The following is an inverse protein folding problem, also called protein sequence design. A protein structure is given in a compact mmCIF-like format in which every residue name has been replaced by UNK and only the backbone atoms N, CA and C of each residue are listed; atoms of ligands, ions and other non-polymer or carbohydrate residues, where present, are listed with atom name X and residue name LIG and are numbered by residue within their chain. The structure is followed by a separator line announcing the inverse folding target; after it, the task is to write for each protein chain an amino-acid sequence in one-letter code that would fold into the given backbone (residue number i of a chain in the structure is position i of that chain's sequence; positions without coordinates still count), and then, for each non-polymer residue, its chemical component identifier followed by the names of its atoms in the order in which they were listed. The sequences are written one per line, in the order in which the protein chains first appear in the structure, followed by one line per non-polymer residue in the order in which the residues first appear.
data_IF_669845066274
#
_entry.id   IF_669845066274
#
_cell.length_a   1.000
_cell.length_b   1.000
_cell.length_c   1.000
_cell.angle_alpha   90.00
_cell.angle_beta   90.00
_cell.angle_gamma   90.00
#
_symmetry.space_group_name_H-M   'P 1'
#
loop_
_entity.id
_entity.type
_entity.pdbx_description
1 polymer ?
#
# COMPACT_ATOMS: atom_id res chain seq x y z
N UNK A 1 -4.11 -5.49 -8.46
CA UNK A 1 -4.86 -4.47 -8.18
C UNK A 1 -3.66 -3.59 -8.36
N UNK A 2 -4.04 -2.65 -8.86
CA UNK A 2 -3.06 -1.39 -8.96
C UNK A 2 -4.02 -0.04 -8.72
N UNK A 3 -2.99 0.84 -8.13
CA UNK A 3 -3.60 2.52 -7.64
C UNK A 3 -2.43 2.89 -6.87
N UNK A 4 -3.07 4.39 -7.01
CA UNK A 4 -1.79 5.29 -6.09
C UNK A 4 -2.48 5.59 -5.16
N UNK A 5 -1.16 6.15 -3.83
CA UNK A 5 -1.37 6.41 -3.24
C UNK A 5 -1.80 7.91 -2.50
N UNK A 6 -3.51 7.92 -2.14
CA UNK A 6 -3.86 9.14 -2.08
C UNK A 6 -3.19 10.09 -1.51
N UNK A 7 -2.22 10.08 -0.44
CA UNK A 7 -1.61 10.29 0.47
C UNK A 7 -0.24 10.01 1.14
N UNK A 8 0.53 10.22 2.24
CA UNK A 8 1.39 8.83 2.47
C UNK A 8 1.01 7.67 3.55
N UNK A 9 1.13 6.78 3.17
CA UNK A 9 0.69 5.66 2.90
C UNK A 9 1.80 4.91 4.51
N UNK A 10 1.33 4.17 5.50
CA UNK A 10 2.02 3.08 6.51
C UNK A 10 1.84 1.84 5.32
N UNK A 11 3.33 0.97 5.31
CA UNK A 11 3.20 0.17 5.03
C UNK A 11 3.19 -0.85 6.20
N UNK A 12 2.43 -1.62 6.85
CA UNK A 12 2.10 -2.49 7.46
C UNK A 12 2.21 -4.25 7.13
N UNK A 13 3.03 -4.65 8.62
CA UNK A 13 3.15 -6.04 8.42
C UNK A 13 2.01 -6.51 9.06
N UNK A 14 1.37 -7.57 9.04
CA UNK A 14 0.14 -8.02 9.33
C UNK A 14 0.34 -9.02 10.39
N UNK A 15 1.78 -9.96 10.24
CA UNK A 15 1.49 -10.86 11.25
C UNK A 15 2.11 -10.43 12.45
N UNK A 16 2.82 -8.99 12.47
CA UNK A 16 3.79 -8.42 13.75
C UNK A 16 2.53 -7.59 13.94
N UNK A 17 1.54 -7.11 13.69
CA UNK A 17 0.67 -5.28 13.70
C UNK A 17 1.78 -4.50 13.21
N UNK A 18 2.85 -4.36 12.93
CA UNK A 18 3.56 -3.38 13.10
C UNK A 18 3.91 -2.70 11.54
N UNK A 19 3.85 -1.21 11.77
CA UNK A 19 4.48 -0.25 11.03
C UNK A 19 5.97 -0.80 10.40
N UNK A 20 6.06 -1.08 8.65
CA UNK A 20 7.67 -1.21 8.36
C UNK A 20 7.87 -0.73 7.44
N UNK A 21 7.57 0.76 7.46
CA UNK A 21 7.87 1.69 6.48
C UNK A 21 6.78 2.66 6.15
N UNK A 22 6.79 3.75 4.92
CA UNK A 22 5.88 4.54 4.50
C UNK A 22 6.02 4.94 3.09
N UNK A 23 5.48 4.77 2.17
CA UNK A 23 5.11 5.36 0.76
C UNK A 23 4.39 6.99 0.53
N UNK A 24 5.61 7.40 -0.30
CA UNK A 24 4.98 9.00 -0.67
C UNK A 24 3.24 8.71 -1.42
N UNK A 25 3.01 9.86 -1.06
CA UNK A 25 1.65 10.28 -1.98
C UNK A 25 2.20 10.02 -3.44
N UNK A 26 1.23 9.32 -4.59
CA UNK A 26 1.41 9.27 -5.96
C UNK A 26 2.30 7.96 -6.27
N UNK A 27 2.71 7.50 -5.02
CA UNK A 27 3.53 6.34 -5.16
C UNK A 27 2.37 5.21 -5.83
N UNK A 28 3.19 4.55 -6.69
CA UNK A 28 2.27 3.61 -7.61
C UNK A 28 2.28 2.38 -6.71
N UNK A 29 1.30 1.68 -6.14
CA UNK A 29 1.11 0.20 -5.55
C UNK A 29 0.32 -0.44 -6.43
N UNK A 30 1.40 -1.62 -6.42
CA UNK A 30 0.61 -2.71 -7.20
C UNK A 30 0.43 -4.07 -6.62
N UNK A 31 -0.32 -4.95 -6.23
CA UNK A 31 -0.57 -6.15 -5.28
C UNK A 31 -1.93 -6.93 -5.21
N UNK A 32 -1.64 -7.90 -4.63
CA UNK A 32 -3.59 -8.77 -4.20
C UNK A 32 -3.86 -8.11 -3.56
N UNK A 33 -5.53 -7.91 -3.73
CA UNK A 33 -6.31 -7.71 -2.66
C UNK A 33 -6.59 -8.66 -1.59
N UNK A 34 -6.14 -8.64 -0.47
CA UNK A 34 -6.65 -9.35 0.45
C UNK A 34 -7.59 -8.93 1.74
N UNK A 35 -8.84 -9.21 1.78
CA UNK A 35 -9.59 -8.54 2.84
C UNK A 35 -10.06 -6.97 2.25
N UNK A 36 -9.57 -6.27 2.63
CA UNK A 36 -9.62 -4.61 2.74
C UNK A 36 -7.95 -3.89 2.15
N UNK A 37 -7.43 -4.88 2.38
CA UNK A 37 -5.92 -4.28 2.15
C UNK A 37 -5.36 -4.82 0.80
N UNK A 38 -4.02 -4.37 0.31
CA UNK A 38 -3.34 -4.59 -1.17
C UNK A 38 -2.52 -5.16 -0.28
N UNK A 39 -2.01 -6.67 -0.26
CA UNK A 39 -0.64 -7.08 -0.10
C UNK A 39 0.26 -7.06 -1.59
N UNK A 40 1.40 -6.23 -1.16
CA UNK A 40 2.63 -5.80 -2.01
C UNK A 40 4.06 -5.79 -1.67
N UNK A 41 5.02 -5.97 -2.46
CA UNK A 41 6.09 -6.02 -2.35
C UNK A 41 6.63 -4.48 -2.44
N UNK A 42 7.43 -4.25 -1.70
CA UNK A 42 8.29 -2.73 -1.39
C UNK A 42 9.50 -3.38 -0.63
N UNK A 43 10.68 -2.67 -1.63
CA UNK A 43 12.38 -3.05 -0.58
C UNK A 43 12.52 -4.41 -0.78
N UNK A 44 11.71 -5.20 -1.09
CA UNK A 44 11.85 -6.74 -0.79
C UNK A 44 11.58 -7.25 0.26
N UNK A 45 10.49 -6.27 0.93
CA UNK A 45 9.56 -7.16 1.99
C UNK A 45 8.24 -7.16 1.44
N UNK A 46 7.80 -8.30 1.85
CA UNK A 46 5.72 -8.21 1.79
C UNK A 46 5.22 -7.51 2.84
N UNK A 47 4.63 -6.43 2.41
CA UNK A 47 3.77 -5.66 3.22
C UNK A 47 2.39 -5.30 3.01
N UNK A 48 1.45 -4.51 3.36
CA UNK A 48 0.23 -4.11 3.14
C UNK A 48 -0.25 -2.65 3.59
N UNK A 49 -0.90 -2.32 2.53
CA UNK A 49 -1.78 -0.93 2.70
C UNK A 49 -3.43 -1.04 2.02
N UNK A 50 -4.32 -0.49 2.73
CA UNK A 50 -5.15 0.06 2.96
C UNK A 50 -5.99 0.28 1.88
N UNK A 51 -6.71 -0.32 0.82
CA UNK A 51 -7.10 -0.36 -0.62
C UNK A 51 -7.99 0.67 -0.62
N UNK A 52 -8.38 1.32 0.32
CA UNK A 52 -9.31 2.56 0.59
C UNK A 52 -8.68 4.02 0.37
N UNK A 53 -7.59 3.88 0.45
CA UNK A 53 -6.14 5.06 0.61
C UNK A 53 -5.52 4.90 -0.97
N UNK A 54 -6.54 4.27 -1.60
CA UNK A 54 -5.53 3.82 -3.03
C UNK A 54 -6.76 4.52 -3.77
N UNK A 55 -6.49 5.16 -5.10
CA UNK A 55 -6.53 5.80 -6.10
C UNK A 55 -6.64 5.23 -7.24
N UNK A 56 -7.43 5.22 -8.38
CA UNK A 56 -7.42 4.18 -9.37
C UNK A 56 -6.64 5.14 -10.57
N UNK A 57 -6.66 6.53 -10.54
CA UNK A 57 -5.41 7.12 -11.77
C UNK A 57 -4.36 8.13 -10.45
N UNK A 58 -3.28 8.59 -11.11
CA UNK A 58 -1.99 9.01 -10.45
C UNK A 58 -2.56 10.25 -10.30
N UNK A 59 -2.07 10.80 -8.58
CA UNK A 59 -2.51 11.75 -7.96
C UNK A 59 -1.67 12.88 -8.62
N UNK A 60 -2.88 14.19 -8.87
CA UNK A 60 -2.28 15.24 -9.45
C UNK A 60 -2.03 16.01 -7.97
#
# INVERSE_FOLDING_TARGET
MTGYAKESLSLRNTSTCSIIGKIPRGHKVSGVLVGNMVKTTYNGKTSYVYASLLEKNPVR
#
